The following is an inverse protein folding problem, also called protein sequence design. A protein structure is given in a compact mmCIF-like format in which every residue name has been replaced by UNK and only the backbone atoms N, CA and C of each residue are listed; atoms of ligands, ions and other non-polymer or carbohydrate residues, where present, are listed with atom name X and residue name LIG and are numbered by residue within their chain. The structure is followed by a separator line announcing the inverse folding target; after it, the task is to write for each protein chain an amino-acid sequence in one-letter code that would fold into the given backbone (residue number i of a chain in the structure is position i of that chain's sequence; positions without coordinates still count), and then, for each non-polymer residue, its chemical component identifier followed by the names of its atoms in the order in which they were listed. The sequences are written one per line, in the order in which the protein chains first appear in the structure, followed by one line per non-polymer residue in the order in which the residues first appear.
data_IF_437300689888
#
_entry.id   IF_437300689888
#
_cell.length_a   1.000
_cell.length_b   1.000
_cell.length_c   1.000
_cell.angle_alpha   90.00
_cell.angle_beta   90.00
_cell.angle_gamma   90.00
#
_symmetry.space_group_name_H-M   'P 1'
#
loop_
_entity.id
_entity.type
_entity.pdbx_description
1 polymer ?
#
# COMPACT_ATOMS: atom_id res chain seq x y z
N UNK A 1 7.29 -26.39 8.47
CA UNK A 1 8.65 -25.38 9.09
C UNK A 1 8.43 -23.99 9.81
N UNK A 2 8.85 -24.25 10.94
CA UNK A 2 8.64 -23.09 11.42
C UNK A 2 9.03 -21.94 10.82
N UNK A 3 8.14 -21.13 11.04
CA UNK A 3 8.41 -19.70 10.19
C UNK A 3 9.25 -18.73 11.08
N UNK A 4 9.84 -19.18 11.97
CA UNK A 4 10.69 -18.28 12.95
C UNK A 4 11.80 -18.67 12.21
N UNK A 5 12.56 -16.80 12.59
CA UNK A 5 13.87 -16.61 12.21
C UNK A 5 15.22 -16.95 13.29
N UNK A 6 16.09 -18.25 12.54
CA UNK A 6 16.81 -18.70 13.22
C UNK A 6 17.85 -17.56 14.01
N UNK A 7 19.31 -17.76 15.11
CA UNK A 7 20.02 -16.46 14.98
C UNK A 7 20.89 -16.46 13.73
N UNK A 8 21.21 -17.12 13.86
CA UNK A 8 22.51 -16.95 12.75
C UNK A 8 21.49 -16.30 11.21
N UNK A 9 20.91 -16.93 10.58
CA UNK A 9 19.99 -16.53 9.64
C UNK A 9 19.32 -15.14 9.97
N UNK A 10 19.50 -14.91 11.21
CA UNK A 10 18.77 -13.35 11.41
C UNK A 10 20.08 -12.47 11.42
N UNK A 11 20.97 -12.58 11.91
CA UNK A 11 22.56 -12.04 11.95
C UNK A 11 23.01 -11.55 10.56
N UNK A 12 22.99 -12.65 9.56
CA UNK A 12 23.19 -12.62 8.06
C UNK A 12 22.22 -11.54 8.06
N UNK A 13 21.18 -11.70 8.02
CA UNK A 13 19.76 -10.88 6.88
C UNK A 13 20.56 -9.61 7.39
N UNK A 14 20.00 -9.16 8.54
CA UNK A 14 20.66 -7.85 9.45
C UNK A 14 21.90 -7.33 8.94
N UNK A 15 23.23 -8.05 8.90
CA UNK A 15 24.63 -7.46 7.83
C UNK A 15 24.53 -6.98 6.89
N UNK A 16 23.70 -7.68 5.81
CA UNK A 16 23.44 -7.33 4.65
C UNK A 16 22.70 -6.05 4.20
N UNK A 17 21.35 -5.94 4.78
CA UNK A 17 20.76 -4.58 4.99
C UNK A 17 21.98 -3.33 5.89
N UNK A 18 22.29 -3.71 7.25
CA UNK A 18 23.59 -2.97 7.38
C UNK A 18 24.93 -2.42 6.36
N UNK A 19 24.80 -3.08 5.61
CA UNK A 19 26.12 -2.94 4.28
C UNK A 19 25.24 -2.30 3.29
N UNK A 20 24.49 -2.59 2.96
CA UNK A 20 23.46 -1.71 1.85
C UNK A 20 24.34 -2.32 0.71
N UNK A 21 24.45 -1.73 -0.33
CA UNK A 21 25.15 -1.46 -1.35
C UNK A 21 26.87 -1.14 -1.69
N UNK A 22 27.18 -1.23 -0.03
CA UNK A 22 28.36 -0.65 -0.26
C UNK A 22 30.00 -1.61 -0.97
N UNK A 23 31.11 -1.36 -1.28
CA UNK A 23 31.84 -2.21 -1.47
C UNK A 23 31.92 -3.91 -1.41
N UNK A 24 31.61 -4.51 -1.39
CA UNK A 24 32.06 -5.86 -0.95
C UNK A 24 30.31 -6.49 -1.26
N UNK A 25 29.44 -6.13 -0.99
CA UNK A 25 28.00 -6.44 -1.06
C UNK A 25 27.71 -6.93 -2.29
N UNK A 26 27.30 -8.77 -1.83
CA UNK A 26 27.18 -9.44 -2.48
C UNK A 26 25.29 -9.33 -2.76
N UNK A 27 24.84 -9.50 -3.84
CA UNK A 27 23.58 -9.13 -4.37
C UNK A 27 23.56 -9.99 -5.74
N UNK A 28 22.40 -10.70 -6.20
CA UNK A 28 22.45 -12.07 -6.63
C UNK A 28 21.82 -11.38 -7.95
N UNK A 29 22.05 -11.89 -9.35
CA UNK A 29 21.25 -11.09 -10.11
C UNK A 29 20.41 -10.98 -10.43
N UNK A 30 19.27 -12.42 -9.57
CA UNK A 30 17.53 -12.14 -9.47
C UNK A 30 16.79 -11.30 -8.45
N UNK A 31 17.87 -10.96 -7.55
CA UNK A 31 17.53 -10.09 -6.44
C UNK A 31 17.62 -8.67 -7.17
N UNK A 32 18.26 -8.53 -7.94
CA UNK A 32 18.30 -6.97 -8.82
C UNK A 32 17.84 -7.20 -10.28
N UNK A 33 17.06 -7.59 -10.94
CA UNK A 33 17.29 -7.69 -13.05
C UNK A 33 17.25 -6.70 -13.15
N UNK A 34 18.02 -6.71 -14.37
CA UNK A 34 17.92 -5.09 -15.63
C UNK A 34 16.72 -4.84 -15.41
N UNK A 35 16.84 -3.84 -15.04
CA UNK A 35 15.91 -2.64 -15.64
C UNK A 35 15.55 -1.79 -16.88
N UNK A 36 16.60 -2.21 -17.94
CA UNK A 36 16.28 -1.59 -19.03
C UNK A 36 14.80 -2.06 -20.27
N UNK A 37 14.19 -3.17 -19.63
CA UNK A 37 12.83 -3.46 -20.30
C UNK A 37 11.59 -2.11 -19.85
N UNK A 38 11.96 -1.27 -19.10
CA UNK A 38 11.43 -0.05 -18.32
C UNK A 38 11.62 1.32 -19.12
N UNK A 39 10.42 1.77 -19.64
CA UNK A 39 10.87 2.84 -20.54
C UNK A 39 10.50 4.26 -20.26
N UNK A 40 9.25 4.16 -19.22
CA UNK A 40 8.87 5.65 -18.60
C UNK A 40 8.29 5.45 -17.23
N UNK A 41 8.08 5.95 -16.35
CA UNK A 41 7.46 6.27 -14.98
C UNK A 41 6.14 7.28 -15.04
N UNK A 42 5.63 6.70 -13.85
CA UNK A 42 4.53 7.28 -14.09
C UNK A 42 4.87 8.44 -12.95
N UNK A 43 3.77 9.03 -12.74
CA UNK A 43 3.43 10.24 -11.19
C UNK A 43 3.94 9.77 -9.46
N UNK A 44 4.09 8.53 -9.85
CA UNK A 44 4.32 8.57 -8.33
C UNK A 44 5.82 7.45 -8.79
N UNK A 45 6.31 6.81 -9.18
CA UNK A 45 7.36 6.74 -9.82
C UNK A 45 7.42 5.11 -10.26
N UNK A 46 5.91 4.42 -10.38
CA UNK A 46 6.05 3.13 -10.90
C UNK A 46 6.79 3.08 -12.12
N UNK A 47 7.31 2.04 -12.51
CA UNK A 47 7.69 1.93 -13.59
C UNK A 47 6.69 1.21 -15.03
N UNK A 48 7.08 1.67 -15.70
CA UNK A 48 6.32 0.46 -17.43
C UNK A 48 7.34 0.10 -18.48
N UNK A 49 7.24 -0.79 -18.38
CA UNK A 49 7.61 -1.48 -20.05
C UNK A 49 7.04 -0.86 -21.41
N UNK A 50 5.86 -0.13 -21.24
CA UNK A 50 5.19 0.01 -22.29
C UNK A 50 5.75 2.24 -22.11
N UNK A 51 5.62 2.01 -23.07
CA UNK A 51 5.64 4.24 -22.63
C UNK A 51 4.43 4.02 -22.40
N UNK A 52 4.10 5.40 -21.33
CA UNK A 52 3.14 5.76 -21.36
C UNK A 52 2.53 7.11 -22.27
N UNK A 53 1.23 6.89 -22.58
CA UNK A 53 0.71 7.98 -23.63
C UNK A 53 1.19 9.20 -22.61
N UNK A 54 2.19 10.39 -23.69
CA UNK A 54 2.32 11.61 -23.63
C UNK A 54 0.76 12.66 -23.32
N UNK A 55 0.58 12.56 -22.47
CA UNK A 55 -0.36 13.42 -21.59
C UNK A 55 -0.17 14.47 -20.99
N UNK A 56 0.04 15.35 -22.25
CA UNK A 56 0.04 17.03 -22.21
C UNK A 56 -0.85 17.47 -21.30
N UNK A 57 -0.80 17.71 -19.89
CA UNK A 57 -1.34 18.06 -19.01
C UNK A 57 -1.79 19.54 -19.20
N UNK A 58 -3.04 19.48 -19.22
CA UNK A 58 -3.62 21.19 -19.65
C UNK A 58 -2.92 21.74 -18.61
N UNK A 59 -2.42 23.14 -18.85
CA UNK A 59 -1.93 24.35 -18.09
C UNK A 59 -3.33 24.49 -17.17
N UNK A 60 -4.47 24.64 -17.35
CA UNK A 60 -5.37 24.48 -16.15
C UNK A 60 -5.82 23.83 -15.07
N UNK A 61 -5.12 22.09 -15.56
CA UNK A 61 -4.97 21.66 -14.54
C UNK A 61 -4.13 21.78 -13.39
N UNK A 62 -3.11 22.13 -14.53
CA UNK A 62 -1.83 22.17 -13.48
C UNK A 62 -2.01 23.61 -12.55
N UNK A 63 -2.89 24.37 -13.12
CA UNK A 63 -2.93 25.76 -11.83
C UNK A 63 -3.95 25.27 -10.68
N UNK A 64 -4.63 24.36 -11.38
CA UNK A 64 -6.01 23.91 -10.34
C UNK A 64 -4.89 23.18 -9.01
N UNK A 65 -4.07 22.44 -9.52
CA UNK A 65 -3.38 21.64 -8.49
C UNK A 65 -2.16 22.81 -7.47
N UNK A 66 -1.75 23.49 -8.75
CA UNK A 66 -1.58 24.66 -7.69
C UNK A 66 -1.67 25.19 -6.71
N UNK A 67 -2.74 25.96 -7.03
CA UNK A 67 -3.77 26.36 -5.87
C UNK A 67 -4.59 25.75 -5.13
N UNK A 68 -4.92 24.02 -4.96
CA UNK A 68 -5.28 23.34 -4.65
C UNK A 68 -3.87 22.86 -3.25
N UNK A 69 -2.56 22.70 -3.51
CA UNK A 69 -1.37 23.27 -3.05
C UNK A 69 -1.57 24.06 -2.14
N UNK A 70 -1.76 25.46 -2.60
CA UNK A 70 -1.71 26.57 -1.46
C UNK A 70 -2.64 26.54 -0.53
N UNK A 71 -3.23 26.11 -0.94
CA UNK A 71 -4.55 25.98 -0.02
C UNK A 71 -4.50 25.11 1.23
N UNK A 72 -4.10 23.94 0.91
CA UNK A 72 -3.90 22.62 1.53
C UNK A 72 -2.48 23.30 2.17
N UNK A 73 -1.32 24.09 1.97
CA UNK A 73 -0.22 24.41 2.99
C UNK A 73 -0.56 25.27 3.73
N UNK A 74 -1.63 26.35 3.93
CA UNK A 74 -2.71 27.22 4.67
C UNK A 74 -3.22 25.93 5.10
N UNK A 75 -3.38 25.07 5.30
CA UNK A 75 -4.77 24.63 6.54
C UNK A 75 -3.85 23.71 7.14
N UNK A 76 -2.89 23.30 6.56
CA UNK A 76 -1.78 22.28 7.50
C UNK A 76 -1.05 23.37 8.40
N UNK A 77 -0.86 24.67 8.23
CA UNK A 77 -0.44 25.25 9.51
C UNK A 77 -1.57 26.23 10.44
N UNK A 78 -2.72 25.88 9.81
CA UNK A 78 -3.55 26.32 11.02
C UNK A 78 -4.56 24.66 11.44
N UNK A 79 -3.62 23.66 11.13
CA UNK A 79 -4.16 22.63 11.34
C UNK A 79 -5.55 21.98 12.41
N UNK A 80 -5.55 22.52 14.04
CA UNK A 80 -6.49 22.80 14.79
C UNK A 80 -7.79 23.67 14.48
N UNK A 81 -8.05 24.52 13.54
CA UNK A 81 -8.64 25.38 12.66
C UNK A 81 -9.77 24.12 12.20
N UNK A 82 -9.26 23.24 11.44
CA UNK A 82 -9.50 22.54 10.12
C UNK A 82 -9.82 21.05 10.75
N UNK A 83 -9.58 20.96 11.65
CA UNK A 83 -9.15 19.12 11.59
C UNK A 83 -10.47 18.72 11.76
N UNK A 84 -11.40 19.12 12.69
CA UNK A 84 -13.17 18.36 12.35
C UNK A 84 -14.10 19.48 11.70
N UNK A 85 -13.26 19.81 10.48
CA UNK A 85 -14.32 20.86 9.90
C UNK A 85 -14.93 19.89 8.28
N UNK A 86 -16.00 19.61 8.09
CA UNK A 86 -16.59 19.56 6.53
C UNK A 86 -15.38 20.12 5.32
N UNK A 87 -15.18 21.41 6.04
CA UNK A 87 -14.13 21.93 4.46
C UNK A 87 -12.83 20.52 4.79
N UNK A 88 -12.14 20.08 5.76
CA UNK A 88 -11.14 19.33 5.36
C UNK A 88 -12.20 17.31 4.92
N UNK A 89 -13.13 17.10 4.86
CA UNK A 89 -13.54 16.29 4.51
C UNK A 89 -13.77 16.46 2.94
N UNK A 90 -14.67 17.60 2.46
CA UNK A 90 -14.87 17.94 1.05
C UNK A 90 -13.29 18.40 -0.06
N UNK A 91 -12.10 18.50 0.91
CA UNK A 91 -10.96 18.72 -0.01
C UNK A 91 -10.31 17.24 0.44
N UNK A 92 -10.12 16.11 1.25
CA UNK A 92 -9.70 15.07 1.06
C UNK A 92 -10.28 14.53 -0.24
N UNK A 93 -11.88 14.38 -0.18
CA UNK A 93 -12.98 13.99 -1.45
C UNK A 93 -12.28 14.57 -2.74
N UNK A 94 -11.41 15.87 -2.99
CA UNK A 94 -11.59 15.91 -4.13
C UNK A 94 -9.71 16.15 -4.60
N UNK A 95 -9.10 15.02 -3.81
CA UNK A 95 -7.54 14.87 -3.54
C UNK A 95 -7.16 15.68 -3.01
N UNK A 96 -5.14 14.85 -2.34
CA UNK A 96 -4.63 15.75 -1.65
C UNK A 96 -3.94 15.92 -2.62
N UNK A 97 -3.06 16.93 -2.59
CA UNK A 97 -1.72 17.64 -3.95
C UNK A 97 -0.63 16.68 -3.64
N UNK A 98 0.10 16.36 -4.22
CA UNK A 98 1.02 15.07 -4.16
C UNK A 98 2.52 16.13 -3.58
N UNK A 99 2.31 17.09 -3.12
CA UNK A 99 3.58 18.16 -2.50
C UNK A 99 3.02 18.34 -1.40
N UNK A 100 1.90 17.87 -0.97
CA UNK A 100 1.54 18.26 0.77
C UNK A 100 1.32 16.82 1.18
N UNK A 101 1.38 15.99 1.10
CA UNK A 101 0.60 14.90 1.25
C UNK A 101 1.32 14.31 2.16
N UNK A 102 2.86 13.81 2.42
CA UNK A 102 3.39 13.99 3.56
C UNK A 102 2.80 14.34 4.83
N UNK A 103 2.92 15.76 4.39
CA UNK A 103 2.16 17.18 5.75
C UNK A 103 1.09 17.06 5.93
N UNK A 104 0.34 16.59 5.17
CA UNK A 104 -1.12 16.61 5.60
C UNK A 104 -1.47 14.93 6.32
N UNK A 105 -0.77 13.88 5.72
CA UNK A 105 -0.94 12.58 6.57
C UNK A 105 -0.43 13.03 7.84
N UNK A 106 1.05 13.51 8.09
CA UNK A 106 1.08 12.86 9.64
C UNK A 106 0.36 14.25 10.61
N UNK A 107 -0.49 15.15 9.99
CA UNK A 107 -1.75 15.71 10.54
C UNK A 107 -2.96 14.63 11.07
N UNK A 108 -3.45 14.03 9.89
CA UNK A 108 -4.16 13.61 9.82
C UNK A 108 -4.40 12.04 10.89
N UNK A 109 -3.17 11.55 10.81
CA UNK A 109 -2.67 10.15 11.90
C UNK A 109 -2.57 10.96 12.96
N UNK A 110 -2.37 12.11 13.51
CA UNK A 110 -1.34 12.46 14.55
C UNK A 110 -0.45 12.39 15.10
N UNK A 111 0.63 12.09 14.21
CA UNK A 111 1.92 11.10 14.84
C UNK A 111 2.78 11.97 15.46
N UNK A 112 2.15 13.40 15.62
CA UNK A 112 3.56 14.23 16.65
C UNK A 112 2.65 14.27 18.03
N UNK A 113 1.36 13.50 18.22
CA UNK A 113 0.53 13.28 19.87
C UNK A 113 1.31 12.11 20.20
N UNK A 114 1.35 11.15 19.02
CA UNK A 114 2.11 9.40 19.78
C UNK A 114 3.17 9.48 19.90
N UNK A 115 4.11 10.20 19.10
CA UNK A 115 5.65 9.97 18.66
C UNK A 115 6.41 10.23 20.13
N UNK A 116 7.38 9.04 19.85
CA UNK A 116 8.04 9.52 21.82
C UNK A 116 9.00 9.24 21.15
N UNK A 117 10.01 9.92 21.34
CA UNK A 117 11.68 9.75 21.67
C UNK A 117 12.50 8.92 22.23
N UNK A 118 13.18 8.46 20.51
CA UNK A 118 14.02 7.32 21.28
C UNK A 118 13.39 5.56 21.16
N UNK A 119 12.28 5.97 21.14
CA UNK A 119 11.12 4.52 20.87
C UNK A 119 11.18 3.81 19.67
N UNK A 120 11.70 4.37 18.47
CA UNK A 120 11.92 4.12 17.38
C UNK A 120 13.10 3.29 17.14
N UNK A 121 14.28 4.04 17.81
CA UNK A 121 16.04 3.79 17.62
C UNK A 121 15.55 2.44 18.88
N UNK A 122 15.08 2.17 19.61
CA UNK A 122 15.35 1.11 20.56
C UNK A 122 14.64 -0.14 19.53
N UNK A 123 13.32 0.03 19.22
CA UNK A 123 12.25 -1.20 18.64
C UNK A 123 13.29 -1.78 17.93
N UNK A 124 14.04 -0.75 16.67
CA UNK A 124 15.02 -0.83 16.10
C UNK A 124 16.02 -1.75 16.04
N UNK A 125 16.73 -1.36 16.98
CA UNK A 125 17.51 -2.20 17.68
C UNK A 125 17.24 -3.57 18.29
N UNK A 126 16.59 -3.45 18.89
CA UNK A 126 15.69 -4.74 19.54
C UNK A 126 15.48 -5.99 18.23
N UNK A 127 14.13 -5.63 17.68
CA UNK A 127 14.39 -5.98 16.65
C UNK A 127 15.10 -6.67 15.74
N UNK A 128 16.56 -6.09 15.42
CA UNK A 128 17.82 -6.63 14.65
C UNK A 128 17.79 -7.68 15.35
N UNK A 129 18.18 -7.66 16.61
CA UNK A 129 19.16 -8.58 17.48
C UNK A 129 17.64 -9.93 17.65
N UNK A 130 16.35 -9.42 18.05
CA UNK A 130 15.38 -10.92 18.55
C UNK A 130 14.28 -11.11 17.90
N UNK A 131 13.94 -9.96 16.62
CA UNK A 131 12.48 -10.29 16.08
C UNK A 131 12.59 -11.80 15.47
N UNK A 132 11.20 -12.51 15.91
CA UNK A 132 11.13 -14.06 15.09
C UNK A 132 10.60 -13.80 13.28
N UNK A 133 10.87 -12.35 13.24
CA UNK A 133 9.79 -12.31 11.73
C UNK A 133 10.61 -11.88 10.97
N UNK A 134 12.21 -11.59 11.11
CA UNK A 134 13.52 -10.94 10.25
C UNK A 134 13.38 -11.57 8.34
N UNK A 135 13.35 -13.14 8.72
CA UNK A 135 13.38 -13.92 7.58
C UNK A 135 12.18 -13.12 6.53
N UNK A 136 10.79 -13.44 7.46
CA UNK A 136 9.48 -13.17 6.53
C UNK A 136 9.94 -11.67 5.92
N UNK A 137 10.32 -10.75 6.86
CA UNK A 137 10.15 -9.45 6.39
C UNK A 137 11.35 -9.19 5.42
N UNK A 138 12.02 -9.75 5.30
CA UNK A 138 13.35 -9.70 4.47
C UNK A 138 12.87 -10.19 2.52
N UNK A 139 12.06 -11.59 2.70
CA UNK A 139 11.25 -12.08 1.80
C UNK A 139 10.46 -10.91 1.30
N UNK A 140 9.46 -10.33 2.34
CA UNK A 140 8.50 -9.41 1.50
C UNK A 140 9.05 -7.88 1.17
N UNK A 141 10.21 -7.52 1.84
CA UNK A 141 11.12 -6.11 1.32
C UNK A 141 11.61 -6.40 0.11
N UNK A 142 11.87 -7.88 -0.45
CA UNK A 142 12.55 -8.04 -1.74
C UNK A 142 11.56 -8.22 -2.98
N UNK A 143 10.26 -8.26 -2.15
CA UNK A 143 9.08 -8.22 -3.50
C UNK A 143 8.28 -7.41 -3.20
N UNK A 144 8.81 -6.33 -2.18
CA UNK A 144 7.26 -4.89 -2.47
C UNK A 144 8.02 -3.80 -3.74
N UNK A 145 7.08 -3.50 -4.46
CA UNK A 145 7.44 -2.17 -5.49
C UNK A 145 8.48 -2.36 -5.87
N UNK A 146 8.69 -3.72 -6.52
CA UNK A 146 10.05 -4.25 -7.07
C UNK A 146 10.19 -2.65 -8.39
N UNK A 147 8.76 -3.02 -9.45
CA UNK A 147 8.88 -1.36 -10.16
C UNK A 147 8.82 -0.51 -9.69
N UNK A 148 8.78 -0.06 -8.10
CA UNK A 148 9.05 1.47 -8.10
C UNK A 148 10.32 2.24 -7.68
N UNK A 149 10.87 3.51 -8.37
CA UNK A 149 11.92 3.88 -8.86
C UNK A 149 12.76 4.19 -7.48
N UNK A 150 11.85 4.18 -6.62
CA UNK A 150 12.65 4.27 -4.60
C UNK A 150 12.95 2.62 -4.80
N UNK A 151 12.16 1.94 -4.73
CA UNK A 151 12.38 0.23 -4.32
C UNK A 151 13.29 -0.74 -5.31
N UNK A 152 13.40 -0.33 -6.48
CA UNK A 152 14.08 -1.07 -7.42
C UNK A 152 15.44 -1.62 -7.12
N UNK A 153 15.91 -1.31 -6.23
CA UNK A 153 17.36 -1.74 -5.74
C UNK A 153 17.47 -2.34 -4.58
N UNK A 154 17.46 -3.44 -4.55
CA UNK A 154 18.16 -4.25 -3.57
C UNK A 154 18.81 -3.82 -2.58
N UNK A 155 18.97 -3.93 -1.26
CA UNK A 155 19.24 -2.95 -0.18
C UNK A 155 19.61 -1.62 -0.40
N UNK A 156 18.80 -1.05 -1.38
CA UNK A 156 18.72 0.34 -1.42
C UNK A 156 18.27 1.13 -0.28
N UNK A 157 18.67 2.40 -0.30
CA UNK A 157 18.11 3.37 1.06
C UNK A 157 16.68 2.84 1.25
N UNK A 158 16.09 2.80 0.23
CA UNK A 158 14.34 2.67 0.75
C UNK A 158 13.94 1.18 1.39
N UNK A 159 14.72 0.34 0.65
CA UNK A 159 14.43 -0.96 0.99
C UNK A 159 15.27 -1.28 2.54
N UNK A 160 16.12 -0.59 3.02
CA UNK A 160 16.66 0.13 4.27
C UNK A 160 15.66 0.20 4.86
N UNK A 161 15.09 1.29 5.25
CA UNK A 161 13.91 1.82 5.29
C UNK A 161 13.14 0.78 5.84
N UNK A 162 12.73 0.42 4.79
CA UNK A 162 11.60 -0.55 4.86
C UNK A 162 11.40 -2.01 5.51
N UNK A 163 12.81 -2.56 5.83
CA UNK A 163 12.89 -3.11 6.72
C UNK A 163 13.72 -2.69 8.34
N UNK A 164 14.12 -1.74 7.97
CA UNK A 164 13.87 -1.19 9.40
C UNK A 164 12.54 -0.55 10.43
N UNK A 165 12.03 -0.14 9.58
CA UNK A 165 10.44 0.02 10.59
C UNK A 165 9.95 -1.28 10.53
N UNK A 166 9.57 -2.27 9.58
CA UNK A 166 8.67 -3.14 9.89
C UNK A 166 9.31 -4.22 10.98
N UNK A 167 11.05 -4.42 10.91
CA UNK A 167 11.62 -5.10 12.08
C UNK A 167 11.49 -4.11 13.45
N UNK A 168 11.11 -2.73 13.37
CA UNK A 168 11.07 -2.15 14.68
C UNK A 168 9.38 -2.17 15.05
N UNK A 169 8.84 -2.08 14.06
CA UNK A 169 7.12 -2.69 14.33
C UNK A 169 7.01 -4.18 14.65
N UNK A 170 7.36 -4.83 14.03
CA UNK A 170 7.52 -6.72 14.92
C UNK A 170 7.73 -6.15 16.16
N UNK A 171 8.34 -5.73 17.22
CA UNK A 171 8.62 -5.43 18.73
C UNK A 171 8.12 -4.12 19.57
N UNK A 172 7.79 -3.40 18.44
CA UNK A 172 6.37 -2.63 19.36
C UNK A 172 5.39 -3.02 19.35
N UNK A 173 4.98 -3.70 18.83
CA UNK A 173 3.44 -4.87 19.30
C UNK A 173 3.75 -6.19 19.14
N UNK A 174 4.46 -7.19 19.85
CA UNK A 174 4.83 -8.06 20.05
C UNK A 174 3.40 -9.57 20.04
N UNK A 175 2.14 -9.20 20.38
CA UNK A 175 0.75 -9.84 20.22
C UNK A 175 0.97 -9.72 19.18
N UNK A 176 0.86 -8.70 17.80
CA UNK A 176 0.33 -9.54 16.73
C UNK A 176 1.75 -9.37 15.53
N UNK A 177 2.88 -8.72 16.05
CA UNK A 177 4.30 -9.22 15.52
C UNK A 177 4.28 -8.82 13.83
N UNK A 178 4.80 -8.88 12.84
CA UNK A 178 4.86 -9.01 11.50
C UNK A 178 3.57 -9.72 11.08
N UNK A 179 2.79 -9.01 10.17
CA UNK A 179 2.20 -9.44 8.83
C UNK A 179 2.14 -9.79 7.94
N UNK A 180 1.95 -10.66 6.77
CA UNK A 180 2.17 -10.60 5.46
C UNK A 180 0.94 -9.16 4.92
N UNK A 181 1.49 -8.40 3.87
CA UNK A 181 1.08 -7.04 3.83
C UNK A 181 1.11 -5.69 4.01
N UNK A 182 2.35 -5.94 5.48
CA UNK A 182 2.61 -4.56 6.27
C UNK A 182 3.29 -4.18 5.33
N UNK A 183 4.30 -4.64 4.65
CA UNK A 183 5.49 -4.15 3.92
C UNK A 183 4.95 -3.22 2.62
N UNK A 184 4.23 -3.75 2.21
CA UNK A 184 3.56 -2.58 1.49
C UNK A 184 2.42 -1.03 1.81
N UNK A 185 2.02 -1.26 3.40
CA UNK A 185 1.54 -0.22 3.60
C UNK A 185 2.78 0.68 3.97
N UNK A 186 3.86 0.22 4.60
CA UNK A 186 4.85 0.59 5.07
C UNK A 186 5.70 1.10 4.04
N UNK A 187 5.64 0.62 2.74
CA UNK A 187 6.19 1.17 1.57
C UNK A 187 5.64 2.75 1.33
N UNK A 188 4.54 2.56 1.25
CA UNK A 188 3.57 3.37 0.64
C UNK A 188 4.07 4.98 1.83
N UNK A 189 3.86 4.13 3.24
CA UNK A 189 4.01 5.47 4.24
C UNK A 189 5.39 6.24 3.55
N UNK A 190 6.61 5.44 3.57
CA UNK A 190 7.73 6.11 3.35
C UNK A 190 8.06 6.33 2.37
N UNK A 191 7.14 6.63 1.24
CA UNK A 191 7.50 7.21 0.00
C UNK A 191 6.98 9.06 0.39
N UNK A 192 6.11 9.21 1.31
CA UNK A 192 5.96 10.66 1.96
C UNK A 192 6.02 11.20 3.42
N UNK A 193 6.72 10.47 3.96
CA UNK A 193 6.99 10.45 4.96
C UNK A 193 8.62 9.75 5.37
N UNK A 194 9.15 10.41 6.44
CA UNK A 194 10.97 9.83 6.77
C UNK A 194 10.55 8.46 7.53
N UNK A 195 11.85 7.67 7.73
CA UNK A 195 12.14 6.15 8.63
C UNK A 195 11.45 6.38 9.48
N UNK A 196 11.53 7.27 10.97
CA UNK A 196 10.45 7.27 12.19
C UNK A 196 9.11 7.57 11.61
N UNK A 197 8.80 9.03 10.85
CA UNK A 197 7.66 8.99 10.82
C UNK A 197 6.56 7.85 10.53
N UNK A 198 7.82 7.31 9.26
CA UNK A 198 6.87 6.08 8.78
C UNK A 198 6.30 4.84 9.90
N UNK A 199 7.48 4.96 10.85
CA UNK A 199 7.16 4.03 11.63
C UNK A 199 5.67 4.32 12.66
N UNK A 200 5.69 5.38 12.98
CA UNK A 200 4.32 5.91 14.16
C UNK A 200 3.27 5.85 13.70
N UNK A 201 3.50 6.10 11.95
CA UNK A 201 2.48 6.31 10.65
C UNK A 201 1.79 5.14 10.97
N UNK A 202 2.88 3.90 10.61
CA UNK A 202 2.06 2.42 11.40
C UNK A 202 1.73 2.11 12.45
N UNK A 203 2.06 2.38 13.07
CA UNK A 203 1.79 2.35 14.68
C UNK A 203 -0.06 2.88 15.12
N UNK A 204 0.00 4.18 14.34
CA UNK A 204 -1.00 4.56 14.61
C UNK A 204 -1.85 3.71 13.54
N UNK A 205 -1.90 3.50 12.36
CA UNK A 205 -2.83 3.00 11.29
C UNK A 205 -3.48 1.80 11.90
N UNK A 206 -2.16 1.01 12.57
CA UNK A 206 -2.72 -0.55 13.04
C UNK A 206 -3.99 -0.80 13.84
N UNK A 207 -2.84 0.37 15.21
CA UNK A 207 -3.27 0.12 16.63
C UNK A 207 -4.64 1.14 17.09
N UNK A 208 -4.68 2.39 16.39
CA UNK A 208 -5.82 3.25 16.53
C UNK A 208 -7.29 2.73 15.95
N UNK A 209 -8.09 2.70 16.88
CA UNK A 209 -9.77 2.67 16.68
C UNK A 209 -10.12 3.12 15.73
N UNK A 210 -9.58 4.13 15.38
CA UNK A 210 -9.99 5.19 14.09
C UNK A 210 -9.85 4.80 12.64
N UNK A 211 -8.88 4.08 12.57
CA UNK A 211 -9.21 3.36 11.79
C UNK A 211 -9.35 1.75 11.49
N UNK A 212 -8.99 0.79 12.78
CA UNK A 212 -9.94 -0.36 13.07
C UNK A 212 -9.06 -0.67 11.82
N UNK A 213 -7.77 -1.08 11.71
CA UNK A 213 -7.15 -1.91 11.00
C UNK A 213 -6.38 -3.32 11.65
N UNK A 214 -6.47 -3.35 12.99
CA UNK A 214 -6.39 -4.50 13.82
C UNK A 214 -7.13 -5.86 13.54
N UNK A 215 -8.85 -5.46 13.25
CA UNK A 215 -9.50 -6.51 13.27
C UNK A 215 -9.02 -7.11 11.75
N UNK A 216 -8.48 -6.36 10.98
CA UNK A 216 -7.86 -6.95 9.32
C UNK A 216 -6.43 -7.64 9.19
N UNK A 217 -6.33 -7.83 10.23
CA UNK A 217 -4.65 -8.42 10.55
C UNK A 217 -4.36 -9.61 11.51
N UNK A 218 -5.38 -9.48 12.65
CA UNK A 218 -5.37 -10.50 13.93
C UNK A 218 -5.55 -11.68 12.91
N UNK A 219 -5.71 -13.21 13.65
CA UNK A 219 -5.89 -14.51 12.86
C UNK A 219 -6.91 -14.53 13.06
N UNK A 220 -7.85 -15.20 12.08
CA UNK A 220 -9.10 -15.37 11.85
C UNK A 220 -9.48 -14.17 10.54
N UNK A 221 -8.93 -13.19 10.56
CA UNK A 221 -9.16 -11.78 9.73
C UNK A 221 -10.71 -11.95 10.03
N UNK A 222 -11.46 -11.14 11.11
CA UNK A 222 -12.58 -11.20 11.23
C UNK A 222 -13.61 -10.40 10.62
N UNK A 223 -12.48 -8.74 10.59
CA UNK A 223 -13.08 -7.51 10.06
C UNK A 223 -13.03 -7.81 8.43
N UNK A 224 -12.27 -8.65 8.06
CA UNK A 224 -12.09 -8.91 6.63
C UNK A 224 -12.83 -9.79 6.25
N UNK A 225 -13.08 -10.70 6.78
CA UNK A 225 -14.64 -11.67 6.30
C UNK A 225 -15.50 -10.84 6.12
N UNK A 226 -16.13 -10.17 7.43
CA UNK A 226 -16.91 -9.22 7.66
C UNK A 226 -17.71 -8.30 6.48
N UNK A 227 -16.27 -7.80 6.18
CA UNK A 227 -15.88 -6.73 5.01
C UNK A 227 -16.15 -7.71 3.61
N UNK A 228 -15.82 -8.43 3.28
CA UNK A 228 -16.09 -9.29 2.02
C UNK A 228 -17.87 -9.93 1.67
N UNK A 229 -18.35 -10.35 3.15
CA UNK A 229 -19.70 -10.36 3.36
C UNK A 229 -20.81 -9.46 2.74
N UNK A 230 -20.24 -7.80 3.58
CA UNK A 230 -20.75 -7.08 3.10
C UNK A 230 -20.62 -6.25 1.85
N UNK A 231 -19.36 -6.52 0.99
CA UNK A 231 -19.17 -6.60 -0.09
C UNK A 231 -20.27 -7.00 -1.40
N UNK A 232 -20.04 -8.28 -0.87
CA UNK A 232 -21.32 -9.74 -1.50
C UNK A 232 -22.63 -8.55 -1.53
N UNK A 233 -23.22 -8.72 -0.20
CA UNK A 233 -24.47 -7.91 -0.34
C UNK A 233 -24.45 -6.76 -1.26
N UNK A 234 -23.05 -5.74 -1.17
CA UNK A 234 -23.56 -4.74 -1.98
C UNK A 234 -23.73 -4.87 -3.47
N UNK A 235 -22.53 -6.01 -3.80
CA UNK A 235 -22.24 -6.58 -4.86
C UNK A 235 -23.64 -7.48 -6.00
N UNK A 236 -24.92 -8.36 -5.23
CA UNK A 236 -25.96 -8.57 -5.25
C UNK A 236 -26.94 -7.49 -5.27
N UNK A 237 -26.69 -6.48 -4.53
CA UNK A 237 -28.04 -5.43 -4.79
C UNK A 237 -27.49 -4.57 -5.91
N UNK A 238 -26.38 -4.02 -6.29
CA UNK A 238 -26.02 -3.22 -7.19
C UNK A 238 -25.36 -3.52 -8.66
N UNK A 239 -24.96 -4.71 -8.69
CA UNK A 239 -24.43 -5.59 -9.58
C UNK A 239 -24.74 -6.89 -9.69
N UNK A 240 -26.37 -7.29 -9.61
CA UNK A 240 -26.75 -8.97 -9.66
C UNK A 240 -26.10 -9.59 -10.94
N UNK A 241 -25.91 -8.78 -12.40
CA UNK A 241 -25.85 -9.76 -13.18
C UNK A 241 -24.24 -9.99 -12.97
N UNK A 242 -23.40 -9.18 -12.53
CA UNK A 242 -21.98 -9.57 -11.95
C UNK A 242 -21.69 -10.66 -10.83
N UNK A 243 -22.83 -10.43 -9.56
CA UNK A 243 -22.78 -11.22 -9.02
C UNK A 243 -23.10 -12.51 -8.55
N UNK A 244 -24.15 -12.98 -9.97
CA UNK A 244 -24.59 -14.22 -10.58
C UNK A 244 -23.28 -14.65 -11.12
N UNK A 245 -22.51 -14.11 -11.90
CA UNK A 245 -21.45 -14.70 -12.83
C UNK A 245 -20.44 -15.19 -11.96
N UNK A 246 -19.98 -14.53 -11.16
CA UNK A 246 -19.04 -14.78 -9.81
C UNK A 246 -19.55 -16.51 -9.47
N UNK A 247 -20.67 -16.38 -8.91
CA UNK A 247 -20.95 -17.44 -7.92
C UNK A 247 -21.13 -18.39 -9.07
N UNK A 248 -21.72 -18.59 -10.25
CA UNK A 248 -21.74 -19.29 -11.31
C UNK A 248 -20.88 -20.16 -11.97
N UNK A 249 -19.34 -19.61 -11.05
CA UNK A 249 -18.26 -20.02 -11.58
C UNK A 249 -17.52 -20.51 -11.04
N UNK A 250 -17.97 -20.45 -9.33
CA UNK A 250 -17.74 -21.53 -7.93
C UNK A 250 -18.22 -22.87 -7.88
N UNK A 251 -20.00 -22.68 -8.54
CA UNK A 251 -20.56 -23.90 -9.19
C UNK A 251 -20.49 -24.36 -10.18
N UNK A 252 -19.64 -24.20 -10.67
CA UNK A 252 -19.74 -24.63 -12.38
C UNK A 252 -18.24 -25.04 -13.12
N UNK A 253 -17.87 -25.91 -12.49
CA UNK A 253 -17.24 -27.63 -13.26
C UNK A 253 -18.06 -28.14 -13.79
N UNK A 254 -18.71 -27.85 -15.07
CA UNK A 254 -19.57 -28.67 -16.11
C UNK A 254 -19.92 -27.87 -17.18
N UNK A 255 -19.61 -27.20 -18.13
CA UNK A 255 -19.83 -26.81 -19.13
C UNK A 255 -19.29 -25.93 -19.78
N UNK A 256 -18.26 -26.61 -20.73
CA UNK A 256 -17.77 -25.84 -21.78
C UNK A 256 -18.70 -25.57 -23.14
N UNK A 257 -18.74 -24.16 -22.73
CA UNK A 257 -18.86 -23.91 -24.79
C UNK A 257 -19.18 -22.43 -24.66
N UNK A 258 -18.77 -22.02 -25.74
CA UNK A 258 -19.18 -20.53 -26.56
C UNK A 258 -18.00 -19.25 -25.98
N UNK A 259 -17.14 -19.21 -26.25
CA UNK A 259 -16.21 -18.30 -26.28
C UNK A 259 -16.20 -17.89 -28.23
N UNK A 260 -17.06 -17.00 -28.26
CA UNK A 260 -17.12 -16.11 -29.73
C UNK A 260 -17.52 -14.76 -29.22
N UNK A 261 -18.42 -14.44 -28.49
CA UNK A 261 -18.67 -12.76 -28.35
C UNK A 261 -18.52 -12.08 -27.19
N UNK A 262 -17.54 -12.70 -26.54
CA UNK A 262 -18.04 -12.37 -24.70
C UNK A 262 -16.72 -11.19 -24.92
N UNK A 263 -15.85 -10.55 -25.60
CA UNK A 263 -14.85 -9.67 -25.52
C UNK A 263 -15.16 -8.41 -25.41
N UNK A 264 -16.44 -7.98 -26.05
CA UNK A 264 -17.26 -6.25 -26.45
C UNK A 264 -17.83 -5.98 -24.86
N UNK A 265 -18.63 -7.05 -24.91
CA UNK A 265 -19.19 -7.03 -23.39
C UNK A 265 -18.47 -6.96 -22.10
N UNK A 266 -17.86 -7.78 -22.17
CA UNK A 266 -16.54 -7.65 -20.80
C UNK A 266 -15.85 -6.21 -20.69
N UNK A 267 -15.62 -5.55 -21.57
CA UNK A 267 -15.10 -4.44 -21.69
C UNK A 267 -16.13 -3.15 -21.53
N UNK A 268 -17.04 -3.12 -22.06
CA UNK A 268 -18.26 -2.39 -21.22
C UNK A 268 -18.64 -2.79 -19.74
N UNK A 269 -18.93 -3.84 -19.37
CA UNK A 269 -19.06 -3.99 -17.67
C UNK A 269 -17.96 -3.76 -16.82
N UNK A 270 -16.65 -3.98 -17.07
CA UNK A 270 -15.99 -3.17 -16.47
C UNK A 270 -15.39 -1.77 -16.85
N UNK A 271 -16.04 -1.38 -17.26
CA UNK A 271 -16.15 0.52 -17.96
C UNK A 271 -17.39 0.95 -16.80
N UNK A 272 -18.34 0.44 -16.74
CA UNK A 272 -19.74 0.75 -15.73
C UNK A 272 -18.86 0.18 -14.52
N UNK A 273 -18.53 -0.86 -14.20
CA UNK A 273 -18.52 -1.13 -12.55
C UNK A 273 -17.10 0.31 -12.05
N UNK A 274 -15.91 0.46 -12.75
CA UNK A 274 -15.34 1.68 -12.55
C UNK A 274 -15.99 2.72 -12.54
N UNK A 275 -16.64 3.03 -13.64
CA UNK A 275 -17.52 4.14 -13.35
C UNK A 275 -18.52 4.69 -11.96
N UNK A 276 -19.07 3.57 -11.81
CA UNK A 276 -19.99 3.34 -10.46
C UNK A 276 -19.16 3.22 -9.49
N UNK A 277 -17.96 2.57 -9.30
CA UNK A 277 -17.33 2.55 -7.93
C UNK A 277 -16.21 3.90 -8.20
N UNK A 278 -15.93 4.99 -8.76
CA UNK A 278 -15.57 6.18 -8.88
C UNK A 278 -16.58 7.18 -8.54
N UNK A 279 -17.95 6.83 -8.71
CA UNK A 279 -18.81 7.34 -7.86
C UNK A 279 -19.46 7.21 -6.45
N UNK A 280 -18.72 6.42 -5.76
CA UNK A 280 -19.43 5.78 -4.71
C UNK A 280 -18.00 5.60 -3.49
N UNK A 281 -16.79 6.25 -3.88
CA UNK A 281 -15.72 5.98 -2.58
C UNK A 281 -14.20 6.81 -3.78
N UNK A 282 -14.29 7.76 -2.60
CA UNK A 282 -12.84 8.79 -2.45
C UNK A 282 -12.14 8.49 -3.71
N UNK A 283 -11.69 9.83 -4.51
CA UNK A 283 -10.60 9.80 -6.14
C UNK A 283 -9.71 9.33 -5.76
N UNK A 284 -9.06 8.49 -5.71
CA UNK A 284 -8.02 8.07 -5.57
C UNK A 284 -7.68 7.19 -7.41
N UNK A 285 -7.57 8.57 -7.66
CA UNK A 285 -7.60 8.18 -9.33
C UNK A 285 -5.87 7.49 -9.58
N UNK A 286 -5.94 6.74 -10.29
CA UNK A 286 -5.57 5.59 -10.69
C UNK A 286 -4.92 4.37 -10.25
N UNK A 287 -4.96 4.14 -8.65
CA UNK A 287 -4.94 2.50 -7.95
C UNK A 287 -5.73 1.84 -9.00
N UNK A 288 -6.93 2.05 -8.98
CA UNK A 288 -8.03 1.15 -8.79
C UNK A 288 -7.87 0.71 -10.18
N UNK A 289 -7.43 0.65 -10.73
CA UNK A 289 -7.46 -0.05 -12.50
C UNK A 289 -6.77 -1.38 -12.09
N UNK A 290 -6.08 -1.14 -11.04
CA UNK A 290 -4.46 -1.89 -11.12
C UNK A 290 -4.80 -3.17 -10.17
N UNK A 291 -5.89 -2.97 -8.89
CA UNK A 291 -6.40 -3.59 -7.94
C UNK A 291 -7.73 -4.71 -8.44
N UNK A 292 -8.86 -3.60 -9.39
CA UNK A 292 -9.94 -4.39 -10.14
C UNK A 292 -9.62 -6.13 -11.00
N UNK A 293 -8.23 -5.86 -11.51
CA UNK A 293 -7.54 -6.58 -12.51
C UNK A 293 -6.85 -8.22 -11.88
N UNK A 294 -6.30 -7.82 -10.42
CA UNK A 294 -5.52 -9.01 -9.98
C UNK A 294 -6.08 -9.73 -9.09
N UNK A 295 -6.85 -8.88 -8.29
CA UNK A 295 -8.13 -9.77 -7.42
C UNK A 295 -9.06 -9.91 -7.99
N UNK A 296 -9.93 -10.30 -9.10
CA UNK A 296 -10.35 -10.96 -9.79
C UNK A 296 -9.21 -12.26 -10.47
N UNK A 297 -7.96 -12.62 -10.49
CA UNK A 297 -7.35 -13.48 -10.89
C UNK A 297 -6.33 -14.62 -9.92
N UNK A 298 -6.15 -13.57 -8.78
CA UNK A 298 -5.43 -14.56 -7.51
C UNK A 298 -5.12 -14.02 -6.47
N UNK A 299 -4.73 -15.07 -5.51
CA UNK A 299 -5.15 -15.31 -3.92
C UNK A 299 -4.71 -14.04 -2.98
N UNK A 300 -5.53 -14.93 -2.25
CA UNK A 300 -5.99 -14.11 -0.83
C UNK A 300 -4.93 -12.91 -0.41
N UNK A 301 -3.56 -13.16 -1.31
CA UNK A 301 -2.38 -12.36 -0.16
C UNK A 301 -2.61 -10.72 -1.42
N UNK A 302 -2.89 -10.79 -2.43
CA UNK A 302 -3.37 -9.85 -3.67
C UNK A 302 -4.07 -9.07 -3.09
N UNK A 303 -5.30 -9.03 -2.69
CA UNK A 303 -6.69 -8.65 -2.24
C UNK A 303 -6.01 -7.75 -0.84
N UNK A 304 -5.53 -8.53 -0.12
CA UNK A 304 -4.59 -7.71 1.03
C UNK A 304 -3.84 -6.35 0.75
N UNK A 305 -3.20 -6.36 -0.72
CA UNK A 305 -2.28 -5.15 -0.45
C UNK A 305 -3.68 -4.16 -1.27
N UNK A 306 -4.52 -4.82 -2.10
CA UNK A 306 -5.56 -3.18 -2.74
C UNK A 306 -6.29 -2.56 -1.45
N UNK A 307 -6.53 -3.09 -0.70
CA UNK A 307 -7.47 -2.83 0.33
C UNK A 307 -6.72 -1.69 1.15
N UNK A 308 -5.60 -1.83 1.53
CA UNK A 308 -4.65 -0.78 2.14
C UNK A 308 -4.22 -0.03 1.43
N UNK A 309 -4.02 0.05 0.07
CA UNK A 309 -4.20 1.37 -0.94
C UNK A 309 -4.72 2.66 -0.53
N UNK A 310 -6.19 1.51 -0.63
CA UNK A 310 -6.81 2.25 -0.97
C UNK A 310 -8.10 3.02 0.64
N UNK A 311 -7.76 2.29 1.60
CA UNK A 311 -7.89 3.64 3.01
C UNK A 311 -6.70 5.03 3.24
N UNK A 312 -5.58 4.62 1.75
CA UNK A 312 -4.44 5.47 2.60
C UNK A 312 -4.40 6.68 1.90
N UNK A 313 -5.51 6.56 0.13
CA UNK A 313 -5.74 7.44 -1.09
C UNK A 313 -7.21 8.26 -0.45
#
# INVERSE_FOLDING_TARGET
MSNHTTDDERVTIVAKYDLGREEGAVIENWEDPDLSVYKSTDRYGFMHTTPLPEVQVPEKVMQIERERAVKWAKMTTQWKKYSDSDKLYRRVNKGIPNSVRGTVWRHVMGIENVKEEGVYLRMKELGRRTSPDIKQIDIDVLRTFRDNIMYKDRYGIKQQALFHVLVAYSMYNTELGYCQGMSSIAAVLLMYLNEEDAFWALVVFIGDPKFAMHGMLIPGLPKLLALCDFHSTLRKRFMPKLHRHMVGREGGEEGERERGGRENKRKGYIREAVYMYNRFQIPCDNINSYCVGKCAVGSDSECRKCIVVQYMC
#
